data_IF_319402747970
#
_entry.id   IF_319402747970
#
_cell.length_a   1.000
_cell.length_b   1.000
_cell.length_c   1.000
_cell.angle_alpha   90.00
_cell.angle_beta   90.00
_cell.angle_gamma   90.00
#
_symmetry.space_group_name_H-M   'P 1'
#
loop_
_entity.id
_entity.type
_entity.pdbx_description
1 polymer ?
#
# COMPACT_ATOMS: atom_id res chain seq x y z
N UNK A 1 31.01 -22.67 9.04
CA UNK A 1 29.63 -23.81 8.39
C UNK A 1 28.69 -23.06 8.13
N UNK A 2 28.35 -22.10 8.94
CA UNK A 2 28.02 -20.59 8.33
C UNK A 2 27.27 -20.54 6.97
N UNK A 3 27.85 -20.92 5.76
CA UNK A 3 27.20 -21.23 4.55
C UNK A 3 25.72 -22.29 4.45
N UNK A 4 25.79 -23.26 5.18
CA UNK A 4 24.37 -24.24 5.44
C UNK A 4 23.36 -23.61 5.96
N UNK A 5 23.00 -22.93 6.45
CA UNK A 5 22.50 -21.92 7.37
C UNK A 5 21.77 -21.04 5.61
N UNK A 6 22.19 -20.46 4.56
CA UNK A 6 21.96 -19.95 3.91
C UNK A 6 21.04 -20.15 3.01
N UNK A 7 20.03 -21.15 3.38
CA UNK A 7 19.16 -22.04 2.48
C UNK A 7 18.03 -22.39 3.65
N UNK A 8 17.79 -22.51 4.39
CA UNK A 8 16.99 -23.12 5.27
C UNK A 8 15.70 -22.60 5.53
N UNK A 9 14.88 -22.16 4.00
CA UNK A 9 14.17 -23.25 3.02
C UNK A 9 14.24 -22.87 1.89
N UNK A 10 14.79 -22.04 1.35
CA UNK A 10 14.36 -21.69 -0.33
C UNK A 10 15.67 -21.46 -1.14
N UNK A 11 16.53 -21.92 -1.38
CA UNK A 11 17.81 -21.76 -2.19
C UNK A 11 17.58 -20.07 -3.26
N UNK A 12 18.27 -18.95 -2.11
CA UNK A 12 18.51 -17.62 -3.37
C UNK A 12 19.35 -17.36 -2.47
N UNK A 13 20.75 -17.00 -3.08
CA UNK A 13 21.66 -17.07 -2.20
C UNK A 13 21.96 -15.03 -2.45
N UNK A 14 22.21 -14.15 -1.63
CA UNK A 14 22.38 -13.12 -1.79
C UNK A 14 22.93 -12.45 -2.89
N UNK A 15 24.15 -13.25 -3.04
CA UNK A 15 24.80 -13.46 -4.74
C UNK A 15 24.02 -13.33 -6.22
N UNK A 16 22.69 -14.35 -5.95
CA UNK A 16 21.93 -14.87 -6.71
C UNK A 16 21.33 -13.47 -6.75
N UNK A 17 20.01 -12.52 -6.27
CA UNK A 17 19.98 -11.51 -5.80
C UNK A 17 20.28 -10.48 -6.37
N UNK A 18 21.53 -9.91 -6.03
CA UNK A 18 22.98 -9.15 -6.32
C UNK A 18 22.81 -9.47 -7.74
N UNK A 19 22.92 -10.61 -8.60
CA UNK A 19 22.91 -10.94 -9.80
C UNK A 19 21.61 -10.13 -10.99
N UNK A 20 20.28 -10.70 -10.07
CA UNK A 20 19.22 -10.03 -10.42
C UNK A 20 18.98 -8.82 -10.90
N UNK A 21 19.52 -7.97 -9.75
CA UNK A 21 19.26 -6.37 -9.41
C UNK A 21 20.60 -5.80 -10.48
N UNK A 22 21.47 -6.26 -11.02
CA UNK A 22 22.38 -6.18 -11.98
C UNK A 22 22.05 -5.83 -13.02
N UNK A 23 21.37 -7.40 -13.51
CA UNK A 23 20.90 -7.60 -14.70
C UNK A 23 19.78 -6.71 -15.23
N UNK A 24 18.58 -5.85 -13.78
CA UNK A 24 17.92 -5.03 -14.23
C UNK A 24 18.40 -3.68 -13.99
N UNK A 25 19.25 -3.71 -13.37
CA UNK A 25 19.66 -2.45 -13.21
C UNK A 25 19.58 -1.45 -13.96
N UNK A 26 20.23 -1.33 -15.44
CA UNK A 26 20.37 -0.38 -16.49
C UNK A 26 18.84 0.01 -16.74
N UNK A 27 18.03 -1.01 -16.63
CA UNK A 27 16.57 -0.76 -17.22
C UNK A 27 15.62 0.17 -16.65
N UNK A 28 16.28 0.23 -15.18
CA UNK A 28 15.88 0.89 -13.73
C UNK A 28 16.37 1.75 -13.74
N UNK A 29 17.88 2.17 -14.05
CA UNK A 29 18.61 3.19 -13.34
C UNK A 29 19.14 2.91 -11.94
N UNK A 30 18.84 1.74 -11.57
CA UNK A 30 19.15 1.43 -10.25
C UNK A 30 20.99 1.79 -9.89
N UNK A 31 21.21 2.73 -9.00
CA UNK A 31 22.48 3.02 -8.52
C UNK A 31 22.76 2.01 -7.50
N UNK A 32 24.63 1.66 -7.47
CA UNK A 32 24.77 0.80 -6.49
C UNK A 32 24.10 0.89 -5.00
N UNK A 33 24.28 2.14 -4.59
CA UNK A 33 23.72 2.45 -3.54
C UNK A 33 22.37 1.88 -2.99
N UNK A 34 21.35 1.98 -4.51
CA UNK A 34 19.78 1.69 -4.61
C UNK A 34 19.73 0.43 -4.71
N UNK A 35 20.90 -0.55 -5.23
CA UNK A 35 20.78 -1.94 -5.20
C UNK A 35 20.95 -2.31 -3.83
N UNK A 36 21.98 -2.08 -3.02
CA UNK A 36 22.25 -2.18 -1.80
C UNK A 36 21.13 -2.30 -1.06
N UNK A 37 20.35 -1.28 -0.75
CA UNK A 37 19.12 -0.54 0.42
C UNK A 37 18.18 -1.84 -0.69
N UNK A 38 17.84 -2.08 -1.82
CA UNK A 38 16.88 -3.04 -1.99
C UNK A 38 17.38 -4.64 -1.39
N UNK A 39 18.79 -4.77 -1.06
CA UNK A 39 19.32 -5.98 -1.11
C UNK A 39 18.82 -6.04 0.64
N UNK A 40 19.34 -5.23 1.31
CA UNK A 40 19.06 -5.39 2.87
C UNK A 40 17.56 -5.54 2.97
N UNK A 41 16.51 -4.57 2.55
CA UNK A 41 15.27 -4.47 2.95
C UNK A 41 14.43 -6.22 2.14
N UNK A 42 15.41 -6.91 1.55
CA UNK A 42 15.22 -8.21 1.09
C UNK A 42 15.27 -9.32 2.12
N UNK A 43 16.77 -9.00 2.47
CA UNK A 43 16.83 -10.29 3.27
C UNK A 43 16.15 -9.78 4.88
N UNK A 44 15.94 -8.14 5.15
CA UNK A 44 15.32 -8.20 6.42
C UNK A 44 13.59 -8.77 6.37
N UNK A 45 13.08 -8.65 4.96
CA UNK A 45 11.59 -9.80 4.89
C UNK A 45 11.58 -11.05 5.22
N UNK A 46 12.84 -11.42 4.08
CA UNK A 46 13.04 -13.01 4.03
C UNK A 46 13.24 -13.38 5.76
N UNK A 47 14.41 -12.90 6.27
CA UNK A 47 14.23 -13.29 8.03
C UNK A 47 12.92 -12.90 8.94
N UNK A 48 11.88 -11.75 8.32
CA UNK A 48 10.85 -11.77 8.79
C UNK A 48 9.94 -12.53 8.95
N UNK A 49 10.08 -13.66 7.39
CA UNK A 49 8.95 -14.25 6.86
C UNK A 49 9.43 -14.99 7.73
N UNK A 50 10.45 -16.24 7.33
CA UNK A 50 11.02 -16.97 8.31
C UNK A 50 10.16 -17.28 9.97
N UNK A 51 10.66 -16.12 10.89
CA UNK A 51 10.71 -15.84 12.08
C UNK A 51 8.74 -15.87 12.25
N UNK A 52 8.21 -15.35 11.28
CA UNK A 52 6.51 -15.57 11.28
C UNK A 52 6.13 -16.71 10.86
N UNK A 53 6.45 -17.87 10.13
CA UNK A 53 5.93 -18.87 9.90
C UNK A 53 5.72 -18.47 8.14
N UNK A 54 5.64 -17.57 7.98
CA UNK A 54 5.09 -17.22 6.37
C UNK A 54 6.13 -17.80 5.05
N UNK A 55 5.29 -18.53 4.23
CA UNK A 55 5.95 -18.58 3.06
C UNK A 55 5.92 -17.87 1.81
N UNK A 56 7.48 -17.91 1.83
CA UNK A 56 7.75 -16.77 0.65
C UNK A 56 7.39 -17.89 -1.08
N UNK A 57 6.88 -17.83 -1.35
CA UNK A 57 6.43 -19.10 -2.35
C UNK A 57 7.75 -18.73 -3.65
N UNK A 58 7.68 -17.65 -3.80
CA UNK A 58 8.78 -17.08 -4.75
C UNK A 58 9.20 -15.73 -5.00
N UNK A 59 10.45 -16.02 -4.30
CA UNK A 59 11.63 -15.17 -3.69
C UNK A 59 12.04 -14.12 -4.68
N UNK A 60 11.88 -14.77 -6.28
CA UNK A 60 12.50 -13.57 -7.01
C UNK A 60 11.17 -12.17 -7.39
N UNK A 61 9.67 -12.55 -6.87
CA UNK A 61 8.48 -12.16 -6.48
C UNK A 61 9.01 -11.05 -5.52
N UNK A 62 9.40 -11.02 -4.81
CA UNK A 62 9.68 -10.56 -3.40
C UNK A 62 10.59 -9.19 -4.03
N UNK A 63 11.30 -9.88 -4.69
CA UNK A 63 12.96 -9.12 -5.24
C UNK A 63 12.51 -7.81 -6.19
N UNK A 64 11.27 -8.68 -7.31
CA UNK A 64 10.79 -7.69 -8.13
C UNK A 64 9.98 -6.75 -7.37
N UNK A 65 8.88 -6.80 -6.97
CA UNK A 65 8.67 -6.21 -5.37
C UNK A 65 9.33 -5.21 -4.80
N UNK A 66 10.22 -5.19 -4.55
CA UNK A 66 10.96 -4.08 -3.56
C UNK A 66 11.56 -3.17 -5.14
N UNK A 67 11.87 -3.94 -6.15
CA UNK A 67 12.31 -2.90 -7.22
C UNK A 67 11.22 -2.19 -7.88
N UNK A 68 10.17 -2.69 -7.49
CA UNK A 68 8.58 -2.01 -8.22
C UNK A 68 8.64 -0.46 -6.95
N UNK A 69 8.81 -1.09 -5.98
CA UNK A 69 8.34 0.25 -4.99
C UNK A 69 9.42 0.92 -5.03
N UNK A 70 10.79 1.00 -5.02
CA UNK A 70 11.95 1.46 -5.00
C UNK A 70 11.62 2.92 -6.91
N UNK A 71 11.42 1.91 -7.65
CA UNK A 71 11.64 2.55 -8.68
C UNK A 71 9.77 3.53 -9.07
N UNK A 72 8.96 2.95 -8.66
CA UNK A 72 7.83 3.91 -8.49
C UNK A 72 7.79 5.27 -7.38
N UNK A 73 8.82 5.28 -6.60
CA UNK A 73 9.55 6.25 -5.75
C UNK A 73 9.38 7.22 -6.81
N UNK A 74 10.71 7.49 -8.04
CA UNK A 74 11.29 8.37 -8.65
C UNK A 74 9.99 8.49 -10.02
N UNK A 75 9.19 7.68 -10.14
CA UNK A 75 8.32 7.01 -11.35
C UNK A 75 6.89 6.53 -10.60
N UNK A 76 6.12 8.07 -10.43
CA UNK A 76 4.86 7.29 -9.89
C UNK A 76 3.57 6.59 -10.56
N UNK A 77 3.93 7.06 -12.09
CA UNK A 77 3.47 6.13 -13.16
C UNK A 77 3.93 4.68 -13.30
N UNK A 78 4.52 4.72 -13.02
CA UNK A 78 5.25 2.98 -13.52
C UNK A 78 4.10 1.97 -12.47
N UNK A 79 3.76 0.65 -13.13
CA UNK A 79 3.07 -0.31 -13.26
C UNK A 79 3.69 -1.29 -12.64
N UNK A 80 3.20 -2.21 -11.83
CA UNK A 80 3.36 -3.84 -11.38
C UNK A 80 3.83 -4.40 -12.95
N UNK A 81 3.08 -4.16 -13.91
CA UNK A 81 3.30 -4.96 -15.28
C UNK A 81 4.81 -4.88 -15.73
N UNK A 82 4.83 -3.77 -15.74
CA UNK A 82 6.35 -2.44 -16.58
C UNK A 82 7.49 -3.67 -15.95
N UNK A 83 7.33 -3.45 -14.21
CA UNK A 83 8.53 -4.21 -13.73
C UNK A 83 8.21 -5.84 -14.17
N UNK A 84 7.21 -6.57 -13.89
CA UNK A 84 7.49 -7.72 -14.64
C UNK A 84 8.18 -7.70 -15.98
N UNK A 85 7.90 -7.11 -16.84
CA UNK A 85 7.64 -7.22 -18.48
C UNK A 85 9.66 -6.91 -18.33
N UNK A 86 10.07 -5.85 -17.61
CA UNK A 86 11.68 -5.90 -17.29
C UNK A 86 12.55 -7.31 -16.94
N UNK A 87 11.51 -7.79 -15.91
CA UNK A 87 12.60 -8.68 -15.30
C UNK A 87 12.10 -10.29 -16.56
N UNK A 88 11.32 -10.64 -17.08
CA UNK A 88 10.96 -11.14 -18.24
C UNK A 88 11.78 -11.14 -19.14
N UNK A 89 11.83 -10.26 -19.67
CA UNK A 89 13.12 -9.64 -20.61
C UNK A 89 14.44 -9.99 -20.36
N UNK A 90 15.01 -9.86 -19.12
CA UNK A 90 16.36 -10.87 -18.36
C UNK A 90 16.32 -11.83 -17.92
N UNK A 91 15.21 -12.43 -18.61
CA UNK A 91 14.86 -14.38 -18.51
C UNK A 91 14.25 -14.58 -17.31
N UNK A 92 13.76 -13.83 -16.41
CA UNK A 92 13.06 -14.63 -15.12
C UNK A 92 11.64 -14.70 -15.36
N UNK A 93 11.15 -15.99 -14.88
CA UNK A 93 10.30 -16.40 -14.72
C UNK A 93 8.92 -15.87 -13.96
N UNK A 94 8.70 -15.22 -14.12
CA UNK A 94 7.49 -13.62 -13.52
C UNK A 94 6.21 -13.50 -13.83
N UNK A 95 5.27 -13.44 -13.49
CA UNK A 95 3.95 -12.84 -13.70
C UNK A 95 3.65 -11.69 -12.85
N UNK A 96 2.90 -10.70 -13.14
CA UNK A 96 2.12 -9.84 -12.36
C UNK A 96 1.14 -10.70 -11.59
N UNK A 97 0.85 -11.61 -11.48
CA UNK A 97 -0.15 -12.50 -10.40
C UNK A 97 1.30 -12.56 -9.02
N UNK A 98 1.98 -12.99 -9.84
CA UNK A 98 3.24 -13.51 -8.73
C UNK A 98 3.62 -12.20 -7.74
N UNK A 99 3.65 -10.95 -8.12
CA UNK A 99 3.89 -9.72 -7.77
C UNK A 99 2.34 -9.43 -6.72
N UNK A 100 1.52 -9.89 -6.82
CA UNK A 100 0.26 -9.53 -6.13
C UNK A 100 -0.25 -10.38 -5.25
N UNK A 101 0.30 -11.70 -5.34
CA UNK A 101 0.40 -12.77 -3.87
C UNK A 101 1.63 -12.20 -3.06
N UNK A 102 2.74 -11.31 -3.45
CA UNK A 102 3.70 -11.05 -2.51
C UNK A 102 2.88 -9.96 -1.50
N UNK A 103 2.10 -9.31 -2.28
CA UNK A 103 1.44 -7.87 -1.61
C UNK A 103 0.90 -8.56 0.25
N UNK A 104 -0.23 -9.76 -0.01
CA UNK A 104 -0.45 -9.52 1.84
C UNK A 104 0.79 -10.05 1.98
N UNK A 105 1.65 -10.61 1.95
CA UNK A 105 2.81 -10.83 2.67
C UNK A 105 3.64 -9.90 3.47
N UNK A 106 4.07 -9.06 2.62
CA UNK A 106 4.78 -7.71 2.59
C UNK A 106 3.76 -7.19 3.66
N UNK A 107 2.81 -7.32 3.38
CA UNK A 107 1.89 -6.07 4.87
C UNK A 107 1.68 -6.76 5.54
N UNK A 108 1.55 -8.34 6.02
CA UNK A 108 1.66 -8.81 7.20
C UNK A 108 3.24 -9.01 7.67
N UNK A 109 3.95 -8.62 7.07
CA UNK A 109 5.55 -8.38 7.64
C UNK A 109 5.70 -6.49 7.85
N UNK A 110 4.57 -5.88 8.04
CA UNK A 110 4.95 -3.96 8.11
C UNK A 110 5.80 -3.55 7.20
N UNK A 111 6.10 -4.00 6.02
CA UNK A 111 6.80 -3.52 5.10
C UNK A 111 5.99 -2.49 3.89
N UNK A 112 5.02 -2.77 3.72
CA UNK A 112 3.76 -1.53 3.48
C UNK A 112 3.06 -1.38 4.27
N UNK A 113 3.42 -0.16 4.71
CA UNK A 113 2.77 0.71 5.98
C UNK A 113 0.96 0.47 4.96
N UNK A 114 -0.01 0.15 6.39
CA UNK A 114 -1.13 0.37 5.80
C UNK A 114 -1.61 1.08 4.72
N UNK A 115 -2.03 1.21 3.69
CA UNK A 115 -1.94 1.57 2.41
C UNK A 115 -3.04 2.58 2.82
N UNK A 116 -3.71 2.76 3.37
CA UNK A 116 -4.54 3.79 4.23
C UNK A 116 -3.99 4.81 4.32
N UNK A 117 -2.75 5.41 5.18
CA UNK A 117 -2.07 6.22 5.54
C UNK A 117 -1.56 6.91 4.34
N UNK A 118 -0.92 6.44 3.06
CA UNK A 118 -0.40 7.15 1.94
C UNK A 118 -1.69 7.70 0.81
N UNK A 119 -2.97 6.79 0.94
CA UNK A 119 -3.51 7.26 0.23
C UNK A 119 -4.45 8.34 1.09
N UNK A 120 -4.72 7.95 2.47
CA UNK A 120 -5.40 9.26 2.73
C UNK A 120 -4.57 10.78 3.13
N UNK A 121 -3.39 10.62 3.00
CA UNK A 121 -2.22 12.12 2.92
C UNK A 121 -3.11 12.45 1.65
N UNK A 122 -2.66 12.27 0.68
CA UNK A 122 -3.14 12.37 -1.14
C UNK A 122 -4.38 12.90 -0.62
N UNK A 123 -5.57 12.25 -0.33
CA UNK A 123 -6.82 12.88 -0.20
C UNK A 123 -7.05 14.17 1.10
N UNK A 124 -6.22 14.14 2.13
CA UNK A 124 -5.98 14.98 2.99
C UNK A 124 -5.80 16.71 1.84
N UNK A 125 -4.54 16.60 1.08
CA UNK A 125 -4.06 17.62 0.17
C UNK A 125 -5.24 17.97 -0.25
N UNK A 126 -5.99 17.15 -1.34
CA UNK A 126 -7.57 17.62 -1.67
C UNK A 126 -8.32 18.39 -1.18
N UNK A 127 -8.21 18.43 0.22
CA UNK A 127 -9.26 18.98 0.69
C UNK A 127 -8.61 20.03 1.90
N UNK A 128 -7.15 20.09 1.74
CA UNK A 128 -6.44 21.03 2.80
C UNK A 128 -7.06 22.32 2.94
N UNK A 129 -7.70 22.98 1.75
CA UNK A 129 -8.10 24.36 1.42
C UNK A 129 -9.67 24.21 2.10
N UNK A 130 -9.86 23.41 2.65
CA UNK A 130 -11.80 23.58 2.80
C UNK A 130 -11.47 22.97 4.54
N UNK A 131 -10.41 22.53 5.38
CA UNK A 131 -10.30 21.69 6.53
C UNK A 131 -8.60 21.95 6.87
N UNK A 132 -8.74 22.34 8.51
CA UNK A 132 -7.22 21.85 8.48
C UNK A 132 -6.65 20.68 8.77
N UNK A 133 -5.82 19.99 8.02
CA UNK A 133 -5.17 18.94 7.82
C UNK A 133 -5.42 17.97 9.06
N UNK A 134 -4.51 18.45 10.07
CA UNK A 134 -3.93 17.84 11.00
C UNK A 134 -5.47 17.42 11.76
N UNK A 135 -6.07 18.27 11.87
CA UNK A 135 -8.00 18.25 12.87
C UNK A 135 -8.70 16.89 11.83
N UNK A 136 -8.54 16.84 10.86
CA UNK A 136 -9.61 15.97 9.79
C UNK A 136 -8.65 15.16 9.80
N UNK A 137 -7.17 14.80 10.10
CA UNK A 137 -6.38 13.20 10.00
C UNK A 137 -6.65 12.67 11.36
N UNK A 138 -6.70 13.19 12.30
CA UNK A 138 -6.88 12.76 14.08
C UNK A 138 -8.05 12.10 13.59
N UNK A 139 -9.19 12.77 13.26
CA UNK A 139 -10.57 12.34 13.47
C UNK A 139 -11.06 10.82 12.31
N UNK A 140 -10.24 11.38 11.13
CA UNK A 140 -9.90 10.08 10.02
C UNK A 140 -9.46 8.85 10.94
N UNK A 141 -8.18 8.41 11.24
CA UNK A 141 -7.75 7.80 11.63
C UNK A 141 -8.22 7.24 12.68
N UNK A 142 -9.03 7.79 13.53
CA UNK A 142 -9.83 7.35 14.89
C UNK A 142 -10.87 6.38 14.20
N UNK A 143 -11.86 7.23 13.20
CA UNK A 143 -12.89 6.28 12.98
C UNK A 143 -12.29 4.72 12.20
N UNK A 144 -11.10 5.08 11.02
CA UNK A 144 -10.58 4.02 10.43
C UNK A 144 -10.33 2.67 11.27
N UNK A 145 -9.91 3.12 12.65
CA UNK A 145 -9.26 2.47 13.56
C UNK A 145 -10.21 1.32 14.09
N UNK A 146 -11.67 1.80 13.86
CA UNK A 146 -12.63 1.00 14.37
C UNK A 146 -13.15 0.00 13.04
N UNK A 147 -13.35 1.22 12.28
CA UNK A 147 -14.63 0.35 11.06
C UNK A 147 -13.49 -0.09 9.87
N UNK A 148 -12.26 -0.31 9.87
CA UNK A 148 -11.02 -1.01 8.47
C UNK A 148 -11.34 -2.52 8.80
N UNK A 149 -11.93 -2.96 9.69
CA UNK A 149 -12.19 -4.57 9.49
C UNK A 149 -13.63 -5.13 9.05
N UNK A 150 -14.58 -3.92 9.09
CA UNK A 150 -15.50 -4.19 8.18
C UNK A 150 -15.85 -3.77 6.99
N UNK A 151 -14.85 -3.33 6.50
CA UNK A 151 -14.96 -2.74 5.50
C UNK A 151 -14.54 -3.76 3.86
N UNK A 152 -14.19 -4.87 4.52
CA UNK A 152 -14.12 -5.90 3.22
C UNK A 152 -14.58 -6.00 1.95
N UNK A 153 -14.03 -5.80 0.96
CA UNK A 153 -14.66 -5.87 -0.35
C UNK A 153 -15.13 -4.89 -0.98
N UNK A 154 -14.92 -3.48 -0.54
CA UNK A 154 -15.00 -2.15 -0.90
C UNK A 154 -13.49 -1.47 -1.04
N UNK A 155 -13.27 -0.27 -2.02
CA UNK A 155 -12.22 0.37 -2.54
C UNK A 155 -11.75 1.11 -1.39
N UNK A 156 -10.67 0.93 -0.95
CA UNK A 156 -10.02 1.73 0.14
C UNK A 156 -10.16 3.32 -0.06
N UNK A 157 -9.62 3.80 -0.88
CA UNK A 157 -10.11 4.75 -1.43
C UNK A 157 -11.31 5.65 -1.74
N UNK A 158 -12.39 4.89 -1.68
CA UNK A 158 -13.83 4.96 -1.56
C UNK A 158 -14.24 5.27 0.30
N UNK A 159 -13.96 4.08 1.14
CA UNK A 159 -14.07 4.34 2.22
C UNK A 159 -13.35 5.26 2.86
N UNK A 160 -12.22 5.49 2.88
CA UNK A 160 -10.99 6.78 3.26
C UNK A 160 -11.81 8.24 2.50
N UNK A 161 -12.44 8.39 1.20
CA UNK A 161 -13.17 9.41 1.06
C UNK A 161 -14.31 9.61 1.31
N UNK A 162 -15.47 8.29 2.39
CA UNK A 162 -16.57 8.99 2.79
C UNK A 162 -16.30 9.40 3.98
N UNK A 163 -15.28 8.37 5.10
CA UNK A 163 -14.85 8.87 6.08
C UNK A 163 -14.27 10.30 6.28
N UNK A 164 -13.61 11.24 5.09
CA UNK A 164 -13.46 12.24 5.10
C UNK A 164 -14.55 13.34 5.00
N UNK A 165 -15.60 12.79 3.86
CA UNK A 165 -16.78 13.80 3.97
C UNK A 165 -17.40 13.78 5.60
N UNK A 166 -17.75 12.68 5.98
CA UNK A 166 -18.46 12.33 7.52
C UNK A 166 -17.80 13.24 8.43
N UNK A 167 -16.18 13.18 8.47
CA UNK A 167 -15.44 13.69 9.43
C UNK A 167 -15.62 15.63 8.79
N UNK A 168 -15.45 15.80 7.95
CA UNK A 168 -15.83 17.42 7.01
C UNK A 168 -17.46 17.63 7.71
N UNK A 169 -18.54 17.21 7.36
CA UNK A 169 -19.46 17.47 7.87
C UNK A 169 -19.52 17.70 9.74
N UNK A 170 -19.02 16.32 10.11
CA UNK A 170 -18.63 16.92 11.78
C UNK A 170 -18.13 18.18 12.33
N UNK A 171 -17.67 18.44 11.74
CA UNK A 171 -16.52 20.21 12.14
C UNK A 171 -17.54 21.23 11.78
N UNK A 172 -18.85 20.71 11.55
CA UNK A 172 -19.26 22.03 10.61
C UNK A 172 -19.02 22.92 9.22
N UNK A 173 -18.23 21.71 8.62
CA UNK A 173 -18.21 22.31 7.14
C UNK A 173 -19.08 21.86 6.35
N UNK A 174 -20.36 22.98 6.30
CA UNK A 174 -21.29 22.77 5.12
C UNK A 174 -21.23 22.71 3.70
N UNK A 175 -20.29 21.59 3.47
CA UNK A 175 -19.87 21.21 1.85
C UNK A 175 -20.81 20.27 1.29
N UNK A 176 -21.81 20.68 0.22
CA UNK A 176 -22.65 19.83 -0.09
C UNK A 176 -21.55 18.85 -0.78
N UNK A 177 -21.99 17.51 -0.35
CA UNK A 177 -21.75 15.82 -1.15
C UNK A 177 -20.56 15.56 -2.56
N UNK A 178 -21.81 16.40 -3.45
CA UNK A 178 -21.58 16.67 -4.51
C UNK A 178 -19.70 17.22 -4.79
N UNK A 179 -19.50 18.78 -3.80
CA UNK A 179 -18.47 19.52 -4.16
C UNK A 179 -17.26 18.97 -3.21
N UNK A 180 -17.66 17.79 -2.47
CA UNK A 180 -16.56 17.03 -1.11
C UNK A 180 -16.35 16.24 -2.76
N UNK A 181 -17.28 15.00 -3.62
CA UNK A 181 -16.94 14.37 -4.57
C UNK A 181 -16.23 14.62 -5.36
N UNK A 182 -15.92 15.87 -5.61
CA UNK A 182 -15.45 16.33 -7.17
C UNK A 182 -13.73 16.59 -6.14
N UNK A 183 -13.90 17.50 -5.36
CA UNK A 183 -12.54 17.96 -4.51
C UNK A 183 -11.60 16.64 -4.34
N UNK A 184 -12.20 15.20 -3.76
CA UNK A 184 -11.89 13.95 -3.97
C UNK A 184 -11.62 13.22 -4.85
N UNK A 185 -12.18 13.63 -6.12
CA UNK A 185 -12.13 12.93 -7.38
C UNK A 185 -13.00 11.45 -7.43
N UNK A 186 -13.68 11.62 -6.44
CA UNK A 186 -14.71 10.72 -6.45
C UNK A 186 -16.09 10.61 -7.07
N UNK A 187 -16.57 9.61 -8.06
CA UNK A 187 -17.75 9.50 -8.31
C UNK A 187 -18.91 9.54 -7.20
N UNK A 188 -20.05 10.64 -7.62
CA UNK A 188 -21.30 11.62 -6.34
C UNK A 188 -21.79 9.92 -6.17
N UNK A 189 -22.20 9.25 -6.85
CA UNK A 189 -23.16 8.29 -6.33
C UNK A 189 -22.22 6.97 -5.35
N UNK A 190 -20.77 7.04 -5.90
CA UNK A 190 -19.71 6.23 -5.28
C UNK A 190 -19.69 6.60 -3.81
N UNK A 191 -19.45 7.66 -3.82
CA UNK A 191 -19.11 8.63 -2.64
C UNK A 191 -20.15 8.65 -1.39
N UNK A 192 -21.83 8.67 -1.85
CA UNK A 192 -23.17 8.60 -1.17
C UNK A 192 -23.34 7.24 -0.70
N UNK A 193 -22.95 6.35 -1.48
CA UNK A 193 -23.20 4.82 -0.94
C UNK A 193 -21.82 4.51 0.13
N UNK A 194 -20.55 4.87 -0.22
CA UNK A 194 -20.08 4.44 0.79
C UNK A 194 -20.13 5.58 1.98
N UNK A 195 -20.89 6.52 2.52
CA UNK A 195 -21.13 7.45 3.38
C UNK A 195 -22.32 7.00 4.09
N UNK A 196 -23.08 6.36 3.43
CA UNK A 196 -24.68 5.86 3.92
C UNK A 196 -23.83 4.25 4.83
N UNK A 197 -22.86 3.65 4.12
CA UNK A 197 -22.20 2.67 4.55
C UNK A 197 -21.68 2.78 5.85
N UNK A 198 -20.37 4.04 5.71
CA UNK A 198 -19.79 4.25 6.89
C UNK A 198 -20.39 5.06 8.42
N UNK A 199 -21.58 6.07 7.97
CA UNK A 199 -22.57 5.82 9.12
C UNK A 199 -22.98 4.69 9.84
N UNK A 200 -23.52 3.67 9.00
CA UNK A 200 -23.92 2.12 9.39
C UNK A 200 -22.80 1.55 10.42
N UNK A 201 -21.27 1.51 9.76
CA UNK A 201 -20.45 1.51 10.68
C UNK A 201 -20.08 1.98 12.12
N UNK A 202 -20.47 3.50 11.69
CA UNK A 202 -20.10 4.20 13.18
C UNK A 202 -21.13 3.98 14.01
N UNK A 203 -22.81 3.13 13.83
CA UNK A 203 -23.44 3.23 14.70
C UNK A 203 -23.28 1.63 15.58
N UNK A 204 -22.76 0.82 14.24
CA UNK A 204 -22.18 -0.75 14.87
C UNK A 204 -21.00 -0.48 16.01
N UNK A 205 -20.13 0.68 15.39
CA UNK A 205 -18.52 0.76 16.58
C UNK A 205 -18.26 2.08 17.79
N UNK A 206 -19.68 2.55 18.19
CA UNK A 206 -19.68 2.98 19.14
C UNK A 206 -19.34 4.76 19.08
N UNK A 207 -19.33 4.62 17.62
CA UNK A 207 -18.82 6.49 17.38
C UNK A 207 -20.01 7.09 16.40
N UNK A 208 -21.54 6.68 17.05
CA UNK A 208 -22.20 7.82 17.00
C UNK A 208 -22.59 9.38 16.15
N UNK A 209 -21.62 9.52 17.76
CA UNK A 209 -21.49 11.03 17.50
C UNK A 209 -20.80 11.35 16.12
N UNK A 210 -20.31 10.85 15.30
CA UNK A 210 -19.72 11.43 13.92
C UNK A 210 -21.26 11.30 13.27
N UNK A 211 -22.26 10.75 13.23
CA UNK A 211 -23.52 10.70 11.84
C UNK A 211 -24.33 11.93 12.24
N UNK A 212 -24.49 12.28 10.67
CA UNK A 212 -24.91 13.77 11.09
C UNK A 212 -24.98 14.64 9.45
#
# INVERSE_FOLDING_TARGET
MKQLNDVVTGRFSTGHAWRILSAVSLDFNLTHETRTRIIEEYEILLRRAAKNGLRIWKKSALLAFLVYFEVKRSRPRTGLREVVKVFRLRGFKLSTGDLIHIIPVVRALGFLHDGWDGELEELLEKVAAIAPREEVRRHVRLILGRIRRFSTGRSRRNVLAAVIAVVLNRLDVRLNLYFISKALGIPYSSLRANVALVESLLLETGLEQYVG
#
